data_IF_227749553514
#
_entry.id   IF_227749553514
#
_cell.length_a   1.000
_cell.length_b   1.000
_cell.length_c   1.000
_cell.angle_alpha   90.00
_cell.angle_beta   90.00
_cell.angle_gamma   90.00
#
_symmetry.space_group_name_H-M   'P 1'
#
loop_
_entity.id
_entity.type
_entity.pdbx_description
1 polymer ?
#
# COMPACT_ATOMS: atom_id res chain seq x y z
N UNK A 1 -26.70 21.90 59.94
CA UNK A 1 -26.07 22.40 58.86
C UNK A 1 -25.04 21.93 57.99
N UNK A 2 -25.89 21.95 56.56
CA UNK A 2 -25.22 20.60 55.51
C UNK A 2 -24.18 21.49 54.42
N UNK A 3 -23.12 21.65 55.08
CA UNK A 3 -22.32 22.61 53.64
C UNK A 3 -22.00 21.40 52.29
N UNK A 4 -23.08 22.09 51.14
CA UNK A 4 -22.74 21.19 49.58
C UNK A 4 -21.08 21.44 49.07
N UNK A 5 -20.17 20.93 48.82
CA UNK A 5 -19.30 21.13 47.93
C UNK A 5 -19.40 21.20 46.90
N UNK A 6 -19.31 22.01 46.26
CA UNK A 6 -19.66 22.05 44.62
C UNK A 6 -17.80 21.46 43.74
N UNK A 7 -18.29 20.52 42.47
CA UNK A 7 -16.93 20.31 42.58
C UNK A 7 -16.33 21.22 41.26
N UNK A 8 -15.23 21.57 41.28
CA UNK A 8 -14.47 22.20 40.56
C UNK A 8 -14.11 21.87 38.97
N UNK A 9 -15.59 22.02 37.99
CA UNK A 9 -14.81 22.19 36.92
C UNK A 9 -14.06 22.74 36.07
N UNK A 10 -12.60 21.44 35.36
CA UNK A 10 -11.73 22.63 34.83
C UNK A 10 -12.28 22.69 33.42
N UNK A 11 -11.88 23.93 32.92
CA UNK A 11 -11.64 24.59 31.45
C UNK A 11 -10.85 23.75 30.75
N UNK A 12 -11.33 22.05 29.95
CA UNK A 12 -10.62 22.09 28.51
C UNK A 12 -10.24 22.48 28.17
N UNK A 13 -8.52 23.68 27.45
CA UNK A 13 -8.14 24.00 26.91
C UNK A 13 -8.19 23.52 25.36
N UNK A 14 -8.80 23.72 24.37
CA UNK A 14 -9.28 23.58 23.14
C UNK A 14 -7.68 23.45 22.28
N UNK A 15 -6.74 22.83 22.14
CA UNK A 15 -5.48 23.18 21.33
C UNK A 15 -5.97 23.09 20.29
N UNK A 16 -6.44 24.67 19.36
CA UNK A 16 -6.40 24.73 18.19
C UNK A 16 -4.98 24.45 17.40
N UNK A 17 -5.17 23.00 16.09
CA UNK A 17 -4.53 22.78 15.80
C UNK A 17 -4.50 23.87 14.48
N UNK A 18 -3.75 24.41 14.25
CA UNK A 18 -3.31 25.63 13.07
C UNK A 18 -2.87 24.69 11.98
N UNK A 19 -3.46 23.93 11.13
CA UNK A 19 -2.69 23.62 9.94
C UNK A 19 -2.47 24.90 8.90
N UNK A 20 -1.12 24.91 9.02
CA UNK A 20 -0.59 25.58 7.81
C UNK A 20 -1.11 25.32 6.10
N UNK A 21 -1.88 25.80 5.64
CA UNK A 21 -2.34 25.70 4.27
C UNK A 21 -1.19 25.67 3.27
N UNK A 22 0.02 25.85 3.22
CA UNK A 22 1.22 26.12 3.13
C UNK A 22 1.65 25.07 2.19
N UNK A 23 1.96 24.81 0.95
CA UNK A 23 2.76 23.53 0.13
C UNK A 23 4.02 23.83 1.11
N UNK A 24 4.65 22.07 1.35
CA UNK A 24 5.73 22.21 2.09
C UNK A 24 6.48 22.42 1.19
N UNK A 25 7.99 23.40 1.32
CA UNK A 25 8.86 23.71 0.34
C UNK A 25 9.36 22.47 -0.54
N UNK A 26 9.44 23.00 -1.50
CA UNK A 26 10.19 22.00 -2.35
C UNK A 26 11.23 21.21 -2.24
N UNK A 27 11.59 20.16 -1.33
CA UNK A 27 12.94 19.46 -0.80
C UNK A 27 13.98 20.26 -1.19
N UNK A 28 14.83 20.60 -0.19
CA UNK A 28 16.09 21.50 -0.86
C UNK A 28 17.09 20.38 -0.69
N UNK A 29 16.81 19.09 -1.03
CA UNK A 29 18.38 18.26 -1.43
C UNK A 29 18.57 18.33 -2.13
N UNK A 30 19.68 18.61 -2.76
CA UNK A 30 21.13 18.42 -3.67
C UNK A 30 20.47 17.09 -4.39
N UNK A 31 20.38 17.52 -5.26
CA UNK A 31 20.25 16.20 -6.39
C UNK A 31 21.72 14.91 -6.40
N UNK A 32 20.93 13.55 -6.55
CA UNK A 32 22.24 13.06 -6.69
C UNK A 32 23.86 13.40 -7.52
N UNK A 33 24.72 13.17 -6.41
CA UNK A 33 26.16 13.36 -7.35
C UNK A 33 26.58 12.75 -8.28
N UNK A 34 26.91 13.34 -9.83
CA UNK A 34 26.88 12.88 -10.94
C UNK A 34 28.37 12.51 -10.93
N UNK A 35 28.03 10.95 -11.69
CA UNK A 35 29.13 10.46 -12.05
C UNK A 35 30.46 11.06 -12.59
N UNK A 36 31.93 10.24 -12.37
CA UNK A 36 32.91 11.45 -12.41
C UNK A 36 33.01 11.80 -13.64
N UNK A 37 32.36 10.44 -14.71
CA UNK A 37 32.96 10.64 -16.33
C UNK A 37 31.45 11.06 -16.70
N UNK A 38 31.58 12.28 -17.65
CA UNK A 38 30.41 12.46 -18.21
C UNK A 38 29.66 11.57 -19.53
N UNK A 39 30.27 10.67 -20.14
CA UNK A 39 29.92 9.44 -20.80
C UNK A 39 28.70 8.58 -19.80
N UNK A 40 29.61 7.90 -19.04
CA UNK A 40 28.76 6.76 -18.47
C UNK A 40 27.59 7.68 -17.25
N UNK A 41 27.67 9.08 -17.19
CA UNK A 41 26.68 9.70 -16.77
C UNK A 41 25.10 9.65 -17.83
N UNK A 42 25.53 9.87 -19.36
CA UNK A 42 24.87 9.92 -20.41
C UNK A 42 24.09 8.56 -20.74
N UNK A 43 25.07 7.83 -20.60
CA UNK A 43 24.70 6.10 -20.36
C UNK A 43 23.27 5.43 -19.66
N UNK A 44 24.06 6.40 -18.65
CA UNK A 44 23.02 5.89 -17.52
C UNK A 44 21.92 6.89 -17.57
N UNK A 45 21.64 8.18 -17.68
CA UNK A 45 20.44 8.56 -17.87
C UNK A 45 19.54 8.37 -19.25
N UNK A 46 20.41 7.74 -20.69
CA UNK A 46 19.36 7.17 -21.73
C UNK A 46 19.01 6.09 -21.13
N UNK A 47 19.17 5.00 -20.47
CA UNK A 47 18.87 4.14 -19.85
C UNK A 47 17.41 4.16 -18.65
N UNK A 48 17.56 4.92 -17.97
CA UNK A 48 16.82 5.55 -16.78
C UNK A 48 15.23 5.78 -18.11
N UNK A 49 15.95 6.26 -19.03
CA UNK A 49 15.08 6.88 -19.45
C UNK A 49 14.06 5.99 -20.48
N UNK A 50 15.26 5.40 -21.23
CA UNK A 50 14.33 4.53 -21.54
C UNK A 50 13.51 3.42 -21.00
N UNK A 51 13.66 2.82 -19.49
CA UNK A 51 13.14 2.48 -18.33
C UNK A 51 11.70 2.87 -17.98
N UNK A 52 11.69 4.53 -18.16
CA UNK A 52 10.79 5.46 -17.50
C UNK A 52 9.39 5.61 -18.85
N UNK A 53 10.12 5.20 -20.03
CA UNK A 53 8.88 4.74 -21.03
C UNK A 53 7.82 4.47 -20.94
N UNK A 54 6.63 4.62 -20.55
CA UNK A 54 5.26 4.18 -20.68
C UNK A 54 5.33 3.10 -22.27
N UNK A 55 5.35 2.13 -21.37
CA UNK A 55 5.31 1.03 -22.35
C UNK A 55 3.48 0.89 -23.17
N UNK A 56 3.59 0.83 -24.46
CA UNK A 56 1.76 1.19 -25.02
C UNK A 56 0.98 0.30 -24.84
N UNK A 57 0.96 -1.34 -24.09
CA UNK A 57 0.42 -1.99 -23.66
C UNK A 57 0.86 -2.52 -22.53
N UNK A 58 -0.15 -2.21 -21.26
CA UNK A 58 -0.26 -3.02 -20.32
C UNK A 58 0.44 -4.52 -19.43
N UNK A 59 0.04 -5.66 -20.33
CA UNK A 59 0.73 -6.70 -20.87
C UNK A 59 2.69 -6.72 -20.62
N UNK A 60 3.26 -5.64 -21.14
CA UNK A 60 4.63 -5.62 -21.43
C UNK A 60 5.16 -4.95 -19.77
N UNK A 61 4.62 -4.18 -19.04
CA UNK A 61 5.12 -3.76 -17.77
C UNK A 61 5.12 -4.63 -17.19
N UNK A 62 4.31 -5.64 -17.00
CA UNK A 62 4.28 -6.34 -16.02
C UNK A 62 5.37 -7.89 -15.75
N UNK A 63 6.18 -8.03 -15.05
CA UNK A 63 6.64 -8.87 -14.79
C UNK A 63 6.11 -10.58 -14.48
N UNK A 64 6.41 -11.87 -15.08
CA UNK A 64 5.48 -12.78 -15.45
C UNK A 64 4.90 -13.58 -14.21
N UNK A 65 5.59 -12.98 -13.09
CA UNK A 65 5.33 -13.72 -11.89
C UNK A 65 3.96 -12.78 -10.98
N UNK A 66 3.63 -11.40 -11.79
CA UNK A 66 2.60 -10.42 -11.22
C UNK A 66 1.45 -11.23 -12.43
N UNK A 67 1.60 -11.59 -13.27
CA UNK A 67 0.34 -12.24 -14.28
C UNK A 67 0.01 -13.49 -13.77
N UNK A 68 0.97 -14.19 -13.18
CA UNK A 68 0.61 -15.62 -12.49
C UNK A 68 -0.18 -15.49 -11.74
N UNK A 69 0.12 -14.40 -10.56
CA UNK A 69 -0.66 -14.45 -9.44
C UNK A 69 -2.04 -13.32 -9.86
N UNK A 70 -2.34 -12.91 -11.31
CA UNK A 70 -3.43 -12.48 -11.28
C UNK A 70 -4.41 -13.64 -12.23
N UNK A 71 -3.78 -14.84 -12.36
CA UNK A 71 -4.54 -15.81 -12.64
C UNK A 71 -5.94 -15.74 -11.44
N UNK A 72 -6.90 -15.84 -11.65
CA UNK A 72 -8.02 -16.12 -11.15
C UNK A 72 -8.21 -17.52 -10.53
N UNK A 73 -7.10 -18.23 -9.64
CA UNK A 73 -7.02 -19.41 -9.39
C UNK A 73 -8.13 -19.57 -8.56
N UNK A 74 -8.93 -20.71 -8.36
CA UNK A 74 -10.36 -21.13 -8.16
C UNK A 74 -11.39 -20.55 -8.05
N UNK A 75 -11.85 -19.50 -8.87
CA UNK A 75 -13.06 -19.32 -8.52
C UNK A 75 -13.93 -20.16 -8.77
N UNK A 76 -14.96 -20.34 -7.97
CA UNK A 76 -16.22 -21.15 -8.45
C UNK A 76 -17.05 -20.68 -8.00
N UNK A 77 -18.48 -20.62 -9.19
CA UNK A 77 -19.45 -20.11 -9.08
C UNK A 77 -20.17 -20.13 -7.72
N UNK A 78 -20.64 -18.97 -7.06
CA UNK A 78 -21.37 -19.35 -6.01
C UNK A 78 -20.80 -19.65 -4.34
N UNK A 79 -21.03 -19.78 -3.36
CA UNK A 79 -20.53 -19.83 -1.80
C UNK A 79 -20.20 -21.29 -1.52
N UNK A 80 -20.15 -22.15 -2.24
CA UNK A 80 -19.94 -23.68 -2.04
C UNK A 80 -18.73 -24.08 -3.17
N UNK A 81 -17.45 -24.33 -1.84
CA UNK A 81 -16.34 -25.26 -2.65
C UNK A 81 -17.22 -26.17 -3.48
N UNK A 82 -16.45 -26.82 -4.68
CA UNK A 82 -17.18 -27.91 -5.10
C UNK A 82 -15.81 -29.42 -4.97
N UNK A 83 -14.91 -28.94 -4.32
CA UNK A 83 -13.98 -29.70 -4.33
C UNK A 83 -14.02 -30.61 -2.76
N UNK A 84 -14.26 -29.27 -1.40
CA UNK A 84 -14.85 -29.60 -0.50
C UNK A 84 -15.89 -29.44 0.65
N UNK A 85 -16.90 -28.80 -0.48
CA UNK A 85 -18.57 -28.98 -0.16
C UNK A 85 -18.37 -27.47 1.32
N UNK A 86 -17.37 -27.07 0.97
CA UNK A 86 -17.58 -25.99 2.73
C UNK A 86 -18.08 -24.86 1.96
N UNK A 87 -19.04 -23.95 2.76
CA UNK A 87 -19.78 -23.09 2.41
C UNK A 87 -19.72 -21.36 3.34
N UNK A 88 -18.90 -20.53 2.60
CA UNK A 88 -18.81 -19.00 3.29
C UNK A 88 -16.97 -19.09 3.55
N UNK A 89 -16.31 -20.08 3.29
CA UNK A 89 -14.88 -20.59 3.10
C UNK A 89 -13.92 -19.05 1.94
N UNK A 90 -12.66 -18.64 2.01
CA UNK A 90 -12.38 -18.21 0.90
C UNK A 90 -12.31 -19.24 -0.16
N UNK A 91 -12.41 -18.15 -1.84
CA UNK A 91 -12.47 -18.58 -2.57
C UNK A 91 -11.05 -18.93 -3.50
N UNK A 92 -10.69 -19.99 -3.50
CA UNK A 92 -9.57 -20.97 -4.16
C UNK A 92 -8.67 -21.92 -3.45
N UNK A 93 -7.48 -22.05 -3.77
CA UNK A 93 -6.74 -23.13 -2.93
C UNK A 93 -6.96 -22.85 -1.62
N UNK A 94 -6.84 -24.27 -1.11
CA UNK A 94 -7.07 -24.57 0.54
C UNK A 94 -5.68 -23.16 1.38
N UNK A 95 -6.41 -22.53 2.12
CA UNK A 95 -5.40 -21.25 3.19
C UNK A 95 -4.67 -22.29 3.45
N UNK A 96 -4.47 -23.74 4.08
CA UNK A 96 -4.11 -24.64 5.09
C UNK A 96 -2.71 -24.92 4.13
N UNK A 97 -1.83 -23.96 4.41
CA UNK A 97 -0.37 -24.76 4.07
C UNK A 97 1.10 -23.21 5.18
N UNK A 98 -0.19 -22.14 5.55
CA UNK A 98 1.09 -21.16 5.61
C UNK A 98 1.18 -20.29 4.04
N UNK A 99 -0.31 -19.04 3.78
CA UNK A 99 0.06 -17.75 3.85
C UNK A 99 -0.50 -17.19 4.42
N UNK A 100 -0.31 -15.97 5.14
CA UNK A 100 -0.60 -15.26 6.39
C UNK A 100 -2.19 -14.67 5.86
N UNK A 101 -2.90 -14.36 7.54
CA UNK A 101 -4.36 -14.06 7.34
C UNK A 101 -4.34 -12.37 6.45
N UNK A 102 -3.48 -12.56 5.33
CA UNK A 102 -3.29 -11.26 4.73
C UNK A 102 -4.24 -11.63 3.90
N UNK A 103 -4.98 -10.76 2.90
CA UNK A 103 -5.38 -10.97 1.70
C UNK A 103 -5.13 -9.36 1.42
N UNK A 104 -4.53 -9.38 -0.15
CA UNK A 104 -3.88 -8.00 -0.79
C UNK A 104 -3.18 -7.37 -0.24
N UNK A 105 -2.05 -8.27 0.64
CA UNK A 105 -1.21 -7.63 1.60
C UNK A 105 -1.90 -7.09 3.21
N UNK A 106 -3.19 -6.95 3.08
CA UNK A 106 -3.83 -6.49 4.10
C UNK A 106 -4.18 -7.77 5.13
N UNK A 107 -3.18 -7.62 6.64
CA UNK A 107 -3.54 -8.53 7.65
C UNK A 107 -5.21 -8.66 8.50
N UNK A 108 -5.54 -9.65 8.56
CA UNK A 108 -6.87 -9.22 9.36
C UNK A 108 -6.56 -10.18 10.63
N UNK A 109 -7.14 -9.48 11.90
CA UNK A 109 -6.90 -9.84 13.46
C UNK A 109 -8.24 -9.50 13.51
N UNK A 110 -8.79 -10.77 14.87
CA UNK A 110 -10.57 -10.88 15.29
C UNK A 110 -10.09 -10.99 17.23
#
# INVERSE_FOLDING_TARGET
>A
MLRTLRPLRTPRLLLSQCYSTAPPPKFTQPGPIPLANKADQKEFEDLVKQAQQPVNSPEQSLHPDVLEKLQPEGEWEGDKNPQTGEIGGPKGKEPTRYGDWERKGRVYDF
#
